data_IF_376968274701
#
_entry.id   IF_376968274701
#
_cell.length_a   1.000
_cell.length_b   1.000
_cell.length_c   1.000
_cell.angle_alpha   90.00
_cell.angle_beta   90.00
_cell.angle_gamma   90.00
#
_symmetry.space_group_name_H-M   'P 1'
#
loop_
_entity.id
_entity.type
_entity.pdbx_description
1 polymer ?
#
# COMPACT_ATOMS: atom_id res chain seq x y z
N UNK A 1 -24.86 14.10 -3.73
CA UNK A 1 -24.63 15.28 -3.34
C UNK A 1 -24.09 15.47 -2.01
N UNK A 2 -24.30 14.56 -0.98
CA UNK A 2 -24.47 14.59 0.33
C UNK A 2 -23.41 13.72 1.23
N UNK A 3 -22.16 12.82 -0.21
CA UNK A 3 -21.14 12.59 0.72
C UNK A 3 -20.23 13.35 1.25
N UNK A 4 -20.16 14.29 0.98
CA UNK A 4 -19.02 15.14 1.44
C UNK A 4 -18.92 16.35 2.63
N UNK A 5 -20.38 15.70 3.86
CA UNK A 5 -20.25 16.47 5.13
C UNK A 5 -19.19 15.38 5.76
N UNK A 6 -18.17 16.27 5.87
CA UNK A 6 -17.60 15.51 7.32
C UNK A 6 -17.56 14.39 8.50
N UNK A 7 -18.94 14.84 8.94
CA UNK A 7 -19.28 14.14 9.74
C UNK A 7 -19.71 12.22 9.32
N UNK A 8 -20.52 12.63 8.00
CA UNK A 8 -20.81 11.42 7.13
C UNK A 8 -19.60 10.50 6.61
N UNK A 9 -18.38 11.16 6.21
CA UNK A 9 -17.46 10.51 5.47
C UNK A 9 -16.50 10.01 7.05
N UNK A 10 -16.30 10.67 7.70
CA UNK A 10 -15.84 10.33 8.95
C UNK A 10 -16.42 8.68 9.80
N UNK A 11 -17.69 8.68 9.73
CA UNK A 11 -18.95 7.45 10.50
C UNK A 11 -18.39 6.23 9.03
N UNK A 12 -18.36 6.59 8.18
CA UNK A 12 -17.63 5.84 7.05
C UNK A 12 -16.35 4.94 6.81
N UNK A 13 -15.67 5.85 7.28
CA UNK A 13 -14.33 5.50 7.77
C UNK A 13 -14.11 5.00 8.70
N UNK A 14 -14.62 4.51 9.94
CA UNK A 14 -14.61 4.30 11.26
C UNK A 14 -15.06 2.64 10.55
N UNK A 15 -16.38 2.44 10.20
CA UNK A 15 -17.07 1.55 10.04
C UNK A 15 -16.55 0.87 9.18
N UNK A 16 -15.53 1.17 7.63
CA UNK A 16 -14.83 0.48 7.22
C UNK A 16 -13.70 -0.04 7.84
N UNK A 17 -12.92 0.56 9.24
CA UNK A 17 -11.87 0.05 9.97
C UNK A 17 -12.69 -1.01 10.99
N UNK A 18 -13.61 -1.03 11.13
CA UNK A 18 -14.21 -1.62 11.95
C UNK A 18 -14.47 -3.59 11.04
N UNK A 19 -14.89 -3.26 9.85
CA UNK A 19 -15.57 -4.21 9.02
C UNK A 19 -14.11 -4.95 8.74
N UNK A 20 -13.42 -4.23 8.54
CA UNK A 20 -12.11 -4.75 8.21
C UNK A 20 -11.30 -5.51 9.29
N UNK A 21 -11.68 -4.72 10.49
CA UNK A 21 -10.79 -5.45 11.34
C UNK A 21 -11.75 -7.03 12.57
N UNK A 22 -12.77 -6.69 11.94
CA UNK A 22 -13.43 -7.77 11.89
C UNK A 22 -12.92 -9.46 11.24
N UNK A 23 -12.35 -9.42 10.45
CA UNK A 23 -11.87 -10.19 9.40
C UNK A 23 -10.18 -10.82 10.14
N UNK A 24 -9.88 -9.34 9.98
CA UNK A 24 -8.64 -9.61 10.21
C UNK A 24 -7.97 -8.88 11.68
N UNK A 25 -7.58 -9.95 12.17
CA UNK A 25 -8.12 -9.97 13.79
C UNK A 25 -6.65 -9.86 14.40
N UNK A 26 -6.48 -8.78 15.66
CA UNK A 26 -4.89 -8.93 16.02
C UNK A 26 -3.71 -8.01 15.38
N UNK A 27 -4.36 -6.63 14.39
CA UNK A 27 -3.74 -5.90 13.68
C UNK A 27 -4.54 -4.31 13.29
N UNK A 28 -4.79 -3.65 14.42
CA UNK A 28 -5.56 -2.61 14.40
C UNK A 28 -4.53 -1.35 13.37
N UNK A 29 -3.17 -1.55 13.79
CA UNK A 29 -2.15 -1.30 13.49
C UNK A 29 -2.31 -1.08 11.81
N UNK A 30 -1.72 -1.90 11.36
CA UNK A 30 -1.74 -2.55 10.33
C UNK A 30 -2.95 -2.19 8.88
N UNK A 31 -3.79 -2.43 9.50
CA UNK A 31 -5.40 -2.10 8.92
C UNK A 31 -5.77 -0.86 8.91
N UNK A 32 -5.10 0.00 9.82
CA UNK A 32 -4.88 1.96 9.91
C UNK A 32 -4.18 2.42 8.57
N UNK A 33 -3.08 1.56 8.83
CA UNK A 33 -2.04 2.20 7.71
C UNK A 33 -2.41 1.47 6.45
N UNK A 34 -2.88 0.81 6.12
CA UNK A 34 -3.43 0.57 4.72
C UNK A 34 -4.22 1.05 4.19
N UNK A 35 -5.56 1.76 5.43
CA UNK A 35 -6.36 2.22 5.06
C UNK A 35 -5.89 3.11 4.46
N UNK A 36 -4.64 3.97 5.77
CA UNK A 36 -4.53 5.39 5.13
C UNK A 36 -3.10 5.57 3.93
N UNK A 37 -2.95 4.21 3.30
CA UNK A 37 -2.09 3.91 2.15
C UNK A 37 -2.34 3.97 1.15
N UNK A 38 -4.04 3.75 1.13
CA UNK A 38 -4.95 3.63 -0.11
C UNK A 38 -5.65 5.33 0.06
N UNK A 39 -5.99 5.25 1.30
CA UNK A 39 -6.49 6.80 1.31
C UNK A 39 -5.50 7.97 0.58
N UNK A 40 -4.57 7.87 0.81
CA UNK A 40 -3.27 8.95 0.55
C UNK A 40 -3.15 8.67 -1.32
N UNK A 41 -3.83 7.84 -1.61
CA UNK A 41 -3.28 7.12 -3.06
C UNK A 41 -2.11 6.82 -3.89
N UNK A 42 -1.67 6.00 -2.63
CA UNK A 42 -0.89 5.22 -2.56
C UNK A 42 -0.86 3.56 -3.13
N UNK A 43 0.42 3.03 -3.22
CA UNK A 43 0.22 1.44 -2.92
C UNK A 43 1.01 0.95 -2.28
N UNK A 44 0.75 -0.37 -1.60
CA UNK A 44 1.19 -1.15 -0.60
C UNK A 44 2.33 -2.13 -0.89
N UNK A 45 3.19 -2.23 -0.37
CA UNK A 45 4.29 -3.20 -0.02
C UNK A 45 3.76 -4.02 0.96
N UNK A 46 3.70 -5.39 1.21
CA UNK A 46 4.12 -6.51 2.75
C UNK A 46 5.01 -7.32 2.60
N UNK A 47 6.07 -6.75 3.04
CA UNK A 47 7.36 -7.83 3.41
C UNK A 47 7.27 -8.30 4.83
N UNK A 48 7.13 -9.67 4.68
CA UNK A 48 6.94 -10.49 5.97
C UNK A 48 7.09 -12.00 5.65
N UNK A 49 7.02 -12.99 6.61
CA UNK A 49 6.86 -14.48 6.22
C UNK A 49 5.59 -15.29 5.57
N UNK A 50 5.30 -16.43 5.13
CA UNK A 50 3.77 -16.60 4.59
C UNK A 50 3.26 -16.97 5.80
N UNK A 51 1.62 -16.85 5.34
CA UNK A 51 0.69 -17.36 6.46
C UNK A 51 0.20 -16.46 7.17
N UNK A 52 0.65 -15.20 7.40
CA UNK A 52 0.58 -14.14 8.62
C UNK A 52 -0.71 -13.36 7.87
N UNK A 53 -1.61 -13.88 7.12
CA UNK A 53 -2.81 -12.83 6.65
C UNK A 53 -2.98 -11.90 5.51
N UNK A 54 -2.01 -11.52 4.60
CA UNK A 54 -1.93 -10.73 3.71
C UNK A 54 -2.80 -10.89 2.57
N UNK A 55 -2.89 -11.87 2.23
CA UNK A 55 -4.46 -11.86 1.24
C UNK A 55 -5.48 -11.49 1.79
N UNK A 56 -6.22 -12.43 3.11
CA UNK A 56 -6.71 -11.82 4.11
C UNK A 56 -7.11 -10.14 4.08
N UNK A 57 -6.77 -9.57 4.74
CA UNK A 57 -5.91 -8.22 4.27
C UNK A 57 -6.33 -7.56 3.02
N UNK A 58 -5.99 -8.09 2.03
CA UNK A 58 -6.13 -7.43 0.67
C UNK A 58 -7.76 -8.16 0.09
N UNK A 59 -8.07 -9.33 0.26
CA UNK A 59 -9.58 -9.51 -0.19
C UNK A 59 -10.35 -8.24 1.15
N UNK A 60 -10.22 -8.49 2.15
CA UNK A 60 -11.03 -7.88 3.08
C UNK A 60 -11.37 -6.29 2.73
N UNK A 61 -10.02 -5.68 2.04
CA UNK A 61 -10.09 -4.36 1.92
C UNK A 61 -11.06 -4.01 0.73
N UNK A 62 -11.08 -5.15 -0.86
CA UNK A 62 -11.71 -4.83 -1.85
C UNK A 62 -12.96 -5.11 -1.46
N UNK A 63 -13.65 -6.07 -0.78
CA UNK A 63 -14.78 -6.44 -0.03
C UNK A 63 -15.17 -5.20 0.66
N UNK A 64 -14.79 -4.79 1.12
CA UNK A 64 -15.12 -3.53 2.42
C UNK A 64 -15.41 -2.14 1.49
N UNK A 65 -15.08 -2.24 0.48
CA UNK A 65 -14.64 -1.16 -0.53
C UNK A 65 -15.53 -1.32 -1.60
N UNK A 66 -16.33 -2.52 -1.81
CA UNK A 66 -17.17 -2.54 -3.11
C UNK A 66 -16.11 -2.50 -4.63
N UNK A 67 -14.95 -3.02 -4.57
CA UNK A 67 -13.72 -3.02 -5.54
C UNK A 67 -13.63 -4.53 -6.29
N UNK A 68 -13.46 -4.09 -7.58
CA UNK A 68 -12.65 -5.12 -8.70
C UNK A 68 -11.63 -6.05 -7.34
N UNK A 69 -11.47 -7.23 -7.58
CA UNK A 69 -10.48 -7.76 -7.10
C UNK A 69 -9.42 -8.68 -7.51
N UNK A 70 -8.32 -8.57 -8.53
CA UNK A 70 -7.49 -9.75 -9.20
C UNK A 70 -6.02 -10.00 -8.32
N UNK A 71 -6.05 -10.98 -8.12
CA UNK A 71 -4.86 -11.44 -7.49
C UNK A 71 -3.99 -11.91 -8.46
N UNK A 72 -3.10 -12.11 -8.37
CA UNK A 72 -1.82 -12.67 -9.07
C UNK A 72 -0.53 -13.05 -8.44
N UNK A 73 -0.08 -14.62 -8.65
CA UNK A 73 0.77 -15.04 -8.24
C UNK A 73 2.05 -14.75 -9.05
N UNK A 74 3.01 -14.09 -8.87
CA UNK A 74 4.20 -13.74 -9.20
C UNK A 74 5.25 -15.07 -9.31
N UNK A 75 5.67 -15.58 -10.52
CA UNK A 75 6.22 -16.83 -10.94
C UNK A 75 7.53 -16.67 -11.80
N UNK A 76 8.60 -17.04 -11.98
CA UNK A 76 9.33 -17.01 -12.87
C UNK A 76 9.49 -17.45 -14.38
N UNK A 77 8.37 -17.68 -14.72
CA UNK A 77 7.75 -17.52 -15.82
C UNK A 77 7.02 -16.65 -15.97
N UNK A 78 6.27 -16.03 -15.42
CA UNK A 78 5.36 -14.97 -15.21
C UNK A 78 5.73 -13.95 -16.28
N UNK A 79 5.09 -13.59 -17.55
CA UNK A 79 5.75 -12.82 -18.40
C UNK A 79 4.66 -11.20 -18.21
N UNK A 80 5.37 -10.39 -19.13
CA UNK A 80 4.42 -9.21 -19.09
C UNK A 80 3.08 -8.75 -19.43
N UNK A 81 2.84 -9.86 -20.57
CA UNK A 81 1.72 -10.08 -21.23
C UNK A 81 0.57 -10.88 -20.25
N UNK A 82 1.38 -11.82 -19.69
CA UNK A 82 -0.14 -12.34 -18.46
C UNK A 82 -0.65 -11.24 -17.43
N UNK A 83 0.48 -10.36 -17.41
CA UNK A 83 -0.43 -9.18 -16.37
C UNK A 83 -0.94 -8.28 -17.35
N UNK A 84 -0.59 -7.95 -18.05
CA UNK A 84 -1.62 -6.41 -19.12
C UNK A 84 -2.11 -6.80 -20.06
N UNK A 85 -1.88 -8.48 -20.75
CA UNK A 85 -3.42 -8.84 -21.13
C UNK A 85 -2.58 -9.41 -22.65
N UNK A 86 -3.59 -9.88 -23.85
CA UNK A 86 -2.97 -10.02 -24.77
C UNK A 86 -3.84 -9.84 -26.19
N UNK A 87 -3.30 -9.58 -27.04
CA UNK A 87 -4.46 -9.55 -28.35
C UNK A 87 -4.64 -11.27 -29.22
N UNK A 88 -5.42 -11.76 -28.98
CA UNK A 88 -5.80 -12.71 -29.57
C UNK A 88 -7.04 -12.76 -31.20
N UNK A 89 -6.23 -13.76 -31.81
CA UNK A 89 -7.17 -13.44 -33.26
C UNK A 89 -8.28 -14.32 -33.15
N UNK A 90 -9.41 -13.16 -33.12
CA UNK A 90 -10.91 -14.51 -32.76
C UNK A 90 -11.52 -14.81 -34.26
N UNK A 91 -11.31 -15.48 -34.52
CA UNK A 91 -11.62 -16.05 -36.16
C UNK A 91 -13.55 -15.44 -36.40
N UNK A 92 -14.26 -15.60 -35.67
CA UNK A 92 -15.88 -15.22 -35.58
C UNK A 92 -15.82 -13.71 -35.95
N UNK A 93 -14.88 -13.09 -35.64
CA UNK A 93 -14.92 -11.55 -35.78
C UNK A 93 -13.74 -10.82 -36.77
N UNK A 94 -12.90 -12.26 -37.13
CA UNK A 94 -12.19 -11.85 -38.21
C UNK A 94 -10.76 -10.70 -37.82
N UNK A 95 -10.41 -10.41 -36.11
CA UNK A 95 -10.05 -9.29 -35.99
C UNK A 95 -9.07 -9.98 -34.93
N UNK A 96 -8.16 -8.72 -34.32
CA UNK A 96 -7.40 -9.20 -32.79
C UNK A 96 -8.17 -8.65 -32.02
N UNK A 97 -8.74 -9.46 -31.05
CA UNK A 97 -9.00 -8.77 -29.76
C UNK A 97 -8.40 -8.37 -28.68
N UNK A 98 -8.41 -7.33 -27.84
CA UNK A 98 -7.23 -7.38 -26.62
C UNK A 98 -8.32 -7.89 -25.61
N UNK A 99 -7.72 -9.27 -24.73
CA UNK A 99 -8.14 -9.84 -23.58
C UNK A 99 -7.29 -8.83 -22.77
N UNK A 100 -8.11 -8.51 -21.61
CA UNK A 100 -7.46 -7.40 -20.50
C UNK A 100 -7.14 -8.36 -19.72
N UNK A 101 -5.68 -7.96 -19.18
CA UNK A 101 -4.89 -8.95 -18.18
C UNK A 101 -5.53 -8.43 -16.82
N UNK A 102 -4.92 -9.03 -15.58
CA UNK A 102 -5.33 -8.98 -14.36
C UNK A 102 -4.69 -7.42 -13.51
N UNK A 103 -4.32 -6.85 -14.60
CA UNK A 103 -3.88 -5.37 -13.81
C UNK A 103 -5.20 -4.17 -14.06
N UNK A 104 -5.91 -4.16 -15.23
CA UNK A 104 -7.61 -4.24 -15.04
C UNK A 104 -8.58 -4.40 -14.26
N UNK A 105 -7.74 -4.13 -12.98
CA UNK A 105 -8.64 -3.93 -12.07
C UNK A 105 -8.79 -3.10 -11.01
N UNK A 106 -9.68 -2.63 -10.01
CA UNK A 106 -9.46 -1.31 -8.95
C UNK A 106 -8.59 -1.91 -7.46
N UNK A 107 -8.71 -3.22 -7.40
CA UNK A 107 -7.19 -3.82 -6.29
C UNK A 107 -7.23 -4.95 -6.98
N UNK A 108 -5.11 -4.94 -7.05
CA UNK A 108 -4.27 -6.12 -7.61
C UNK A 108 -3.74 -6.38 -6.50
N UNK A 109 -3.72 -7.94 -5.89
CA UNK A 109 -2.97 -7.95 -5.03
C UNK A 109 -1.81 -9.05 -6.03
N UNK A 110 -0.70 -8.68 -5.73
CA UNK A 110 0.61 -9.01 -6.43
C UNK A 110 1.44 -10.15 -5.45
N UNK A 111 1.43 -11.50 -5.56
CA UNK A 111 1.92 -12.16 -4.03
C UNK A 111 3.18 -12.86 -4.97
N UNK A 112 4.35 -12.18 -4.00
CA UNK A 112 5.37 -12.94 -4.23
C UNK A 112 6.27 -12.15 -5.14
N UNK A 113 5.79 -10.60 -5.18
CA UNK A 113 6.66 -9.74 -6.98
C UNK A 113 8.42 -10.42 -7.05
N UNK A 114 8.98 -10.70 -6.04
CA UNK A 114 10.13 -10.94 -6.16
C UNK A 114 10.81 -12.03 -6.47
N UNK A 115 9.80 -13.07 -7.04
CA UNK A 115 9.43 -13.99 -7.72
C UNK A 115 9.51 -14.06 -9.22
N UNK A 116 9.31 -13.28 -9.60
CA UNK A 116 9.23 -12.97 -11.09
C UNK A 116 10.40 -12.32 -11.74
N UNK A 117 10.88 -12.11 -13.28
CA UNK A 117 11.63 -11.72 -13.77
C UNK A 117 12.01 -10.11 -14.08
N UNK A 118 12.94 -8.97 -13.77
CA UNK A 118 12.74 -8.24 -13.72
C UNK A 118 11.72 -6.86 -14.68
N UNK A 119 11.73 -7.53 -15.83
CA UNK A 119 11.06 -7.52 -16.62
C UNK A 119 9.37 -7.41 -16.51
N UNK A 120 9.06 -8.61 -16.19
CA UNK A 120 7.35 -8.73 -15.17
C UNK A 120 7.10 -7.69 -14.24
N UNK A 121 8.60 -7.40 -13.02
CA UNK A 121 8.11 -6.22 -12.56
C UNK A 121 8.14 -4.73 -12.64
N UNK A 122 8.75 -4.90 -13.88
CA UNK A 122 8.78 -3.60 -14.01
C UNK A 122 7.61 -2.93 -14.98
N UNK A 123 6.77 -3.69 -15.48
CA UNK A 123 5.65 -3.72 -16.30
C UNK A 123 4.28 -3.54 -15.04
N UNK A 124 4.57 -4.35 -13.97
CA UNK A 124 3.52 -3.15 -13.00
C UNK A 124 3.93 -2.31 -12.60
N UNK A 125 5.07 -2.04 -12.31
CA UNK A 125 5.61 -0.69 -11.84
C UNK A 125 5.52 0.35 -12.51
N UNK A 126 4.99 0.46 -13.96
CA UNK A 126 4.71 1.38 -14.96
C UNK A 126 3.33 1.04 -14.78
N UNK A 127 2.66 0.54 -14.86
CA UNK A 127 1.41 0.42 -14.65
C UNK A 127 0.88 0.81 -13.08
N UNK A 128 1.73 0.96 -12.05
CA UNK A 128 1.60 1.54 -10.75
C UNK A 128 1.72 3.00 -10.76
N UNK A 129 2.14 3.45 -11.67
CA UNK A 129 2.78 4.74 -12.13
C UNK A 129 2.16 5.33 -12.69
N UNK A 130 2.00 4.96 -14.37
CA UNK A 130 1.21 5.65 -14.85
C UNK A 130 -0.18 5.70 -14.91
N UNK A 131 -0.77 5.10 -14.23
CA UNK A 131 -2.31 4.66 -14.18
C UNK A 131 -2.91 4.11 -15.63
N UNK A 132 -2.11 3.44 -16.79
CA UNK A 132 -2.32 3.25 -17.78
C UNK A 132 -1.00 2.46 -18.67
N UNK A 133 -1.31 1.34 -19.30
CA UNK A 133 -1.20 0.26 -20.13
C UNK A 133 -0.83 0.83 -21.97
N UNK A 134 0.34 0.34 -22.41
CA UNK A 134 0.63 0.33 -23.80
C UNK A 134 0.57 -0.94 -24.60
N UNK A 135 -0.21 -1.22 -25.26
CA UNK A 135 -0.26 -2.39 -26.01
C UNK A 135 -0.39 -2.37 -27.36
N UNK A 136 0.03 -3.15 -27.69
CA UNK A 136 0.23 -2.68 -29.58
C UNK A 136 0.07 -1.04 -30.54
N UNK A 137 0.21 0.00 -29.69
CA UNK A 137 0.32 0.95 -30.24
C UNK A 137 -0.77 1.89 -29.67
N UNK A 138 -1.67 1.27 -28.49
CA UNK A 138 -2.85 2.04 -28.15
C UNK A 138 -2.64 2.05 -26.54
N UNK A 139 -2.91 3.06 -26.36
CA UNK A 139 -2.63 3.07 -24.81
C UNK A 139 -4.30 2.92 -23.95
N UNK A 140 -4.44 2.57 -23.26
CA UNK A 140 -5.70 1.42 -22.17
C UNK A 140 -5.67 2.39 -20.96
N UNK A 141 -6.45 3.33 -20.34
CA UNK A 141 -6.40 3.49 -18.88
C UNK A 141 -6.95 2.51 -17.94
N UNK A 142 -6.01 2.22 -16.87
CA UNK A 142 -6.62 1.22 -15.75
C UNK A 142 -7.71 1.59 -14.76
N UNK A 143 -9.00 0.88 -14.31
CA UNK A 143 -10.17 1.62 -13.70
C UNK A 143 -9.48 2.46 -12.69
N UNK A 144 -10.05 3.03 -12.35
CA UNK A 144 -9.83 4.09 -11.17
C UNK A 144 -11.36 3.83 -9.75
N UNK A 145 -10.71 3.43 -8.20
CA UNK A 145 -9.41 3.62 -8.16
C UNK A 145 -8.30 2.68 -8.71
N UNK A 146 -7.48 2.64 -8.53
CA UNK A 146 -6.04 1.23 -8.91
C UNK A 146 -5.08 1.31 -7.66
N UNK A 147 -5.40 0.38 -6.95
CA UNK A 147 -4.49 0.18 -5.65
C UNK A 147 -3.70 -1.33 -5.93
N UNK A 148 -2.52 -1.29 -6.07
CA UNK A 148 -1.49 -2.40 -5.78
C UNK A 148 -1.48 -3.20 -4.36
N UNK A 149 -1.70 -4.14 -3.79
CA UNK A 149 -0.47 -4.75 -2.66
C UNK A 149 0.01 -5.70 -3.17
N UNK A 150 1.63 -5.31 -3.27
CA UNK A 150 2.24 -6.21 -3.05
C UNK A 150 2.97 -7.08 -2.39
N UNK A 151 3.27 -8.64 -2.23
CA UNK A 151 3.55 -9.25 -1.05
C UNK A 151 5.27 -9.16 -1.93
N UNK A 152 6.06 -9.81 -0.59
CA UNK A 152 7.39 -9.66 -0.93
C UNK A 152 7.56 -11.13 0.14
N UNK A 153 8.85 -11.98 -0.41
CA UNK A 153 8.96 -12.90 0.20
C UNK A 153 11.12 -12.28 0.41
N UNK A 154 11.00 -12.77 2.37
CA UNK A 154 12.38 -12.33 2.18
C UNK A 154 13.59 -12.71 1.23
N UNK A 155 14.68 -11.25 1.63
CA UNK A 155 15.20 -11.40 0.10
C UNK A 155 16.36 -12.70 0.15
N UNK A 156 16.81 -13.31 1.81
CA UNK A 156 17.49 -15.31 1.13
C UNK A 156 16.95 -16.31 1.04
N UNK A 157 15.19 -16.09 0.23
CA UNK A 157 14.90 -17.03 -0.04
C UNK A 157 15.36 -17.51 -1.94
N UNK A 158 15.74 -18.38 -2.02
CA UNK A 158 16.53 -19.18 -3.15
C UNK A 158 15.21 -18.67 -4.51
N UNK A 159 15.65 -18.29 -5.79
CA UNK A 159 14.73 -17.48 -6.53
C UNK A 159 14.00 -16.55 -6.60
N UNK A 160 14.70 -15.78 -6.32
CA UNK A 160 14.29 -14.19 -6.10
C UNK A 160 14.67 -12.97 -6.41
N UNK A 161 14.27 -12.47 -7.03
CA UNK A 161 15.31 -11.16 -7.64
C UNK A 161 14.60 -10.01 -6.61
N UNK A 162 15.73 -8.89 -6.34
CA UNK A 162 15.61 -7.91 -5.30
C UNK A 162 15.12 -6.89 -6.29
N UNK A 163 13.66 -5.91 -5.25
CA UNK A 163 13.38 -4.54 -6.28
C UNK A 163 14.45 -3.72 -5.85
N UNK A 164 14.66 -3.02 -7.03
CA UNK A 164 15.60 -1.67 -7.04
C UNK A 164 15.02 -0.84 -6.34
N UNK A 165 15.95 0.23 -5.83
CA UNK A 165 15.64 1.02 -4.55
C UNK A 165 14.17 1.71 -5.67
N UNK A 166 14.98 1.97 -6.86
CA UNK A 166 14.29 2.93 -7.87
C UNK A 166 12.45 2.38 -7.93
N UNK A 167 12.42 1.09 -7.94
CA UNK A 167 11.23 0.34 -7.46
C UNK A 167 10.50 0.30 -6.20
N UNK A 168 10.93 0.08 -5.37
CA UNK A 168 10.75 0.48 -4.03
C UNK A 168 9.86 2.04 -3.46
N UNK A 169 10.65 2.86 -4.22
CA UNK A 169 10.29 4.41 -3.83
C UNK A 169 8.63 3.91 -4.52
N UNK A 170 7.82 3.32 -5.70
CA UNK A 170 6.83 3.51 -5.89
C UNK A 170 5.70 3.03 -5.04
N UNK A 171 6.26 2.30 -4.03
CA UNK A 171 5.27 1.98 -2.81
C UNK A 171 5.12 2.72 -2.05
N UNK A 172 4.07 3.31 -1.49
CA UNK A 172 3.88 4.08 -0.63
C UNK A 172 4.30 3.97 1.18
N UNK A 173 3.86 2.71 1.08
CA UNK A 173 4.07 1.92 2.35
C UNK A 173 4.84 0.68 2.20
N UNK A 174 5.84 0.10 3.31
CA UNK A 174 6.22 -1.39 3.43
C UNK A 174 5.69 -1.36 4.54
N UNK A 175 4.75 -2.45 4.95
CA UNK A 175 4.25 -2.84 6.16
C UNK A 175 4.51 -4.42 6.50
N UNK A 176 4.97 -4.77 7.87
CA UNK A 176 5.08 -5.74 7.93
C UNK A 176 3.33 -6.38 9.36
N UNK A 177 2.76 -7.28 8.85
CA UNK A 177 1.84 -7.99 9.98
C UNK A 177 2.20 -8.67 11.10
N UNK A 178 3.45 -9.73 10.77
CA UNK A 178 3.55 -10.10 11.90
C UNK A 178 3.05 -11.53 12.11
N UNK A 179 3.13 -12.53 13.28
CA UNK A 179 1.91 -13.19 13.89
C UNK A 179 1.59 -12.62 14.42
N UNK A 180 0.23 -13.10 14.70
CA UNK A 180 -1.35 -12.55 15.56
C UNK A 180 -0.74 -12.98 17.01
N UNK A 181 -1.54 -11.93 17.71
CA UNK A 181 -1.24 -12.54 19.24
C UNK A 181 -1.95 -13.71 19.91
N UNK A 182 -1.32 -13.77 20.90
CA UNK A 182 -2.23 -14.98 21.19
C UNK A 182 -3.84 -15.55 21.04
N UNK A 183 -4.83 -14.28 21.69
CA UNK A 183 -5.51 -14.26 21.24
C UNK A 183 -6.43 -14.46 20.30
N UNK A 184 -5.80 -13.72 19.28
CA UNK A 184 -5.68 -14.14 17.76
C UNK A 184 -5.17 -15.45 16.95
N UNK A 185 -4.27 -15.88 17.84
CA UNK A 185 -4.15 -16.99 16.99
C UNK A 185 -4.88 -18.13 17.40
N UNK A 186 -5.49 -17.82 18.65
CA UNK A 186 -6.54 -18.98 19.09
C UNK A 186 -7.36 -19.23 18.68
N UNK A 187 -8.29 -17.70 18.40
CA UNK A 187 -9.53 -18.18 17.33
C UNK A 187 -9.28 -18.12 16.26
N UNK A 188 -8.23 -18.17 15.42
CA UNK A 188 -7.72 -19.16 13.85
C UNK A 188 -7.76 -20.33 14.44
N UNK A 189 -6.99 -21.08 15.46
CA UNK A 189 -6.46 -22.36 15.90
C UNK A 189 -8.48 -23.29 16.05
N UNK A 190 -9.25 -22.20 16.28
CA UNK A 190 -10.76 -22.26 16.55
C UNK A 190 -11.84 -22.80 15.75
N UNK A 191 -11.08 -22.55 14.41
CA UNK A 191 -11.40 -23.40 12.91
C UNK A 191 -12.83 -22.00 12.55
N UNK A 192 -13.04 -20.50 13.05
CA UNK A 192 -13.87 -19.83 12.23
C UNK A 192 -13.10 -19.81 10.59
N UNK A 193 -13.80 -20.27 9.78
CA UNK A 193 -13.43 -19.85 8.26
C UNK A 193 -13.31 -18.22 7.74
N UNK A 194 -12.70 -17.88 8.07
CA UNK A 194 -12.46 -16.18 7.69
C UNK A 194 -12.08 -16.18 6.17
N UNK A 195 -12.67 -17.76 5.18
CA UNK A 195 -12.45 -17.17 3.97
C UNK A 195 -13.49 -17.21 3.78
N UNK A 196 -14.53 -17.54 4.15
CA UNK A 196 -16.18 -17.58 4.84
C UNK A 196 -16.39 -15.98 4.46
N UNK A 197 -15.98 -15.79 5.70
CA UNK A 197 -16.25 -14.25 5.88
C UNK A 197 -15.98 -13.01 5.42
N UNK A 198 -14.66 -13.35 4.94
CA UNK A 198 -14.51 -12.39 3.85
C UNK A 198 -15.36 -12.10 2.60
N UNK A 199 -15.76 -13.33 2.52
CA UNK A 199 -16.77 -13.31 1.16
C UNK A 199 -18.10 -12.89 1.61
N UNK A 200 -18.44 -12.73 2.53
CA UNK A 200 -19.67 -12.25 3.46
C UNK A 200 -19.41 -11.22 3.89
N UNK A 201 -18.89 -10.60 3.35
CA UNK A 201 -18.08 -9.17 3.84
C UNK A 201 -18.74 -7.93 2.77
N UNK A 202 -20.12 -7.79 3.44
CA UNK A 202 -20.77 -6.60 2.65
C UNK A 202 -19.90 -5.05 2.68
N UNK A 203 -20.17 -4.83 1.22
CA UNK A 203 -19.44 -3.61 1.17
C UNK A 203 -19.98 -2.24 2.03
N UNK A 204 -19.16 -1.61 2.57
CA UNK A 204 -19.48 0.13 3.30
C UNK A 204 -19.63 0.98 2.75
N UNK A 205 -18.55 1.10 1.60
CA UNK A 205 -18.25 2.13 0.92
C UNK A 205 -17.99 1.57 -0.54
N UNK A 206 -18.01 2.87 -1.23
CA UNK A 206 -17.75 2.26 -3.14
C UNK A 206 -16.62 3.07 -3.60
N UNK A 207 -16.75 3.07 -4.98
CA UNK A 207 -15.91 3.65 -5.54
C UNK A 207 -15.54 5.09 -5.00
N UNK A 208 -16.94 5.50 -5.63
CA UNK A 208 -17.02 7.12 -5.54
C UNK A 208 -16.82 7.58 -4.34
N UNK A 209 -17.12 7.11 -3.24
CA UNK A 209 -17.12 7.57 -1.94
C UNK A 209 -15.45 7.59 -1.57
N UNK A 210 -14.90 6.64 -1.82
CA UNK A 210 -13.14 6.62 -1.67
C UNK A 210 -12.58 7.56 -2.64
N UNK A 211 -13.01 7.85 -3.45
CA UNK A 211 -12.58 9.40 -4.72
C UNK A 211 -12.84 10.48 -3.59
N UNK A 212 -14.10 10.82 -3.31
CA UNK A 212 -14.58 11.76 -2.13
C UNK A 212 -13.56 11.57 -0.95
N UNK A 213 -13.15 10.76 -0.18
CA UNK A 213 -12.35 10.18 0.70
C UNK A 213 -10.71 10.68 0.86
N UNK A 214 -10.46 9.86 -0.35
CA UNK A 214 -9.19 10.47 -1.35
C UNK A 214 -8.91 11.85 -1.75
N UNK A 215 -9.95 12.55 -2.40
CA UNK A 215 -10.53 14.05 -2.30
C UNK A 215 -10.08 14.78 -0.82
N UNK A 216 -10.85 14.41 0.02
CA UNK A 216 -10.84 14.96 1.21
C UNK A 216 -9.38 15.15 2.33
N UNK A 217 -8.80 13.93 1.88
CA UNK A 217 -7.42 14.06 2.44
C UNK A 217 -6.26 14.94 1.63
N UNK A 218 -6.89 15.47 0.50
CA UNK A 218 -6.24 16.70 0.20
C UNK A 218 -6.37 18.23 1.08
N UNK A 219 -7.58 18.01 1.43
CA UNK A 219 -8.05 19.28 2.47
C UNK A 219 -7.60 19.36 3.99
N UNK A 220 -6.64 18.48 4.21
CA UNK A 220 -6.17 18.09 5.83
C UNK A 220 -5.53 19.38 5.50
N UNK A 221 -5.36 20.01 6.72
CA UNK A 221 -4.26 21.22 7.01
C UNK A 221 -3.15 20.42 7.81
N UNK A 222 -1.99 21.03 7.20
CA UNK A 222 -0.91 20.64 7.67
C UNK A 222 -0.24 22.03 7.98
N UNK A 223 0.35 22.88 9.21
CA UNK A 223 0.41 23.88 9.42
C UNK A 223 1.81 23.90 9.21
N UNK A 224 2.55 25.38 8.68
CA UNK A 224 3.54 25.77 8.69
C UNK A 224 4.92 25.12 9.76
N UNK A 225 4.78 25.44 11.05
CA UNK A 225 5.79 24.82 12.05
C UNK A 225 5.21 22.75 11.66
N UNK A 226 4.45 22.25 11.56
CA UNK A 226 4.87 20.46 11.16
C UNK A 226 5.29 20.55 9.99
N UNK A 227 5.45 21.42 8.72
CA UNK A 227 6.19 21.34 7.36
C UNK A 227 7.40 21.63 8.17
N UNK A 228 7.60 22.81 8.76
CA UNK A 228 9.30 22.78 9.35
C UNK A 228 9.62 21.78 10.38
N UNK A 229 9.09 20.98 10.93
CA UNK A 229 9.14 19.67 11.33
C UNK A 229 9.54 18.81 10.62
N UNK A 230 8.71 18.43 9.88
CA UNK A 230 8.88 17.42 7.97
C UNK A 230 10.14 18.00 7.67
N UNK A 231 10.76 19.20 7.60
CA UNK A 231 11.75 19.61 7.20
C UNK A 231 13.01 19.17 7.80
N UNK A 232 13.08 18.84 9.10
CA UNK A 232 14.27 18.87 9.81
C UNK A 232 14.31 17.09 9.70
N UNK A 233 13.01 16.62 9.99
CA UNK A 233 13.30 14.93 9.83
C UNK A 233 13.76 14.79 8.09
N UNK A 234 13.38 15.02 7.14
CA UNK A 234 13.97 14.81 5.60
C UNK A 234 15.62 15.66 5.77
N UNK A 235 16.46 16.42 6.33
CA UNK A 235 17.24 17.03 6.74
C UNK A 235 18.05 16.34 7.43
N UNK A 236 17.70 15.28 8.17
CA UNK A 236 18.18 14.34 9.26
C UNK A 236 18.56 13.25 8.80
N UNK A 237 17.73 12.96 7.49
CA UNK A 237 17.80 11.75 6.42
C UNK A 237 19.35 12.09 5.55
N UNK A 238 19.32 13.25 5.74
CA UNK A 238 20.26 13.48 4.30
C UNK A 238 22.03 14.07 4.66
N UNK A 239 22.30 13.88 6.06
CA UNK A 239 22.94 14.57 7.01
C UNK A 239 24.29 13.82 6.99
N UNK A 240 23.99 12.15 6.28
CA UNK A 240 25.24 11.46 6.35
C UNK A 240 25.31 10.82 7.86
N UNK A 241 25.12 10.93 8.53
CA UNK A 241 24.36 10.46 10.04
C UNK A 241 24.04 8.87 10.48
N UNK A 242 22.88 9.08 9.78
CA UNK A 242 21.60 8.06 9.41
C UNK A 242 22.06 6.89 8.69
N UNK A 243 22.16 7.51 7.54
CA UNK A 243 21.71 6.30 6.16
C UNK A 243 22.77 7.07 5.18
N UNK A 244 23.14 6.04 4.16
CA UNK A 244 23.89 5.79 3.01
C UNK A 244 23.37 7.55 1.79
N UNK A 245 21.93 7.22 1.71
CA UNK A 245 21.69 7.97 1.44
C UNK A 245 20.38 8.79 1.90
N UNK A 246 19.73 9.74 1.34
CA UNK A 246 18.88 10.89 1.89
C UNK A 246 17.51 10.75 1.01
N UNK A 247 16.28 10.80 1.76
CA UNK A 247 14.59 11.36 1.45
C UNK A 247 14.81 11.57 0.04
N UNK A 248 13.86 10.88 -0.80
CA UNK A 248 13.35 11.44 -2.09
C UNK A 248 12.35 12.74 -1.74
N UNK A 249 12.43 13.38 -2.15
CA UNK A 249 11.08 14.73 -2.59
C UNK A 249 9.44 14.05 -2.83
N UNK A 250 9.61 12.73 -3.72
CA UNK A 250 8.48 11.52 -3.75
C UNK A 250 7.87 11.17 -2.55
N UNK A 251 9.26 10.80 -1.45
CA UNK A 251 9.14 9.89 -0.29
C UNK A 251 8.50 11.14 1.19
N UNK A 252 9.26 12.12 1.11
CA UNK A 252 8.67 13.64 1.71
C UNK A 252 6.95 13.82 1.74
N UNK A 253 6.78 13.95 0.29
CA UNK A 253 5.37 14.06 0.05
C UNK A 253 4.36 12.78 0.32
N UNK A 254 4.78 12.08 0.24
CA UNK A 254 4.36 10.82 -0.13
C UNK A 254 3.66 10.67 1.60
N UNK A 255 4.93 11.15 2.97
CA UNK A 255 4.80 10.54 4.42
C UNK A 255 3.98 11.67 4.81
N UNK A 256 3.60 12.65 3.62
CA UNK A 256 2.84 14.23 3.86
C UNK A 256 1.17 13.86 3.75
N UNK A 257 1.56 12.82 2.89
CA UNK A 257 -0.15 12.93 1.96
C UNK A 257 -0.59 11.63 2.85
N UNK A 258 0.41 10.84 3.28
CA UNK A 258 -0.23 9.97 4.33
C UNK A 258 -0.50 9.77 5.75
N UNK A 259 0.33 11.07 6.48
CA UNK A 259 -0.27 11.28 7.85
C UNK A 259 -1.43 12.63 8.12
N UNK A 260 -2.03 13.24 6.69
CA UNK A 260 -3.09 13.88 6.18
C UNK A 260 -4.03 12.88 6.21
N UNK A 261 -3.73 11.51 5.60
CA UNK A 261 -4.92 10.50 5.43
C UNK A 261 -5.00 9.97 6.73
N UNK A 262 -4.45 9.81 7.84
CA UNK A 262 -4.40 9.21 9.05
C UNK A 262 -4.73 10.23 9.67
N UNK A 263 -4.82 11.50 10.03
CA UNK A 263 -5.32 12.90 10.96
C UNK A 263 -6.89 12.49 10.39
N UNK A 264 -6.92 12.36 8.84
CA UNK A 264 -8.48 12.11 8.66
C UNK A 264 -9.58 10.90 8.86
N UNK A 265 -8.75 9.87 9.08
CA UNK A 265 -8.97 8.44 10.03
C UNK A 265 -9.32 8.96 11.31
N UNK A 266 -8.44 9.73 11.95
CA UNK A 266 -8.59 9.96 13.31
C UNK A 266 -9.94 11.05 13.27
N UNK A 267 -10.87 11.25 12.30
CA UNK A 267 -11.60 12.30 12.67
C UNK A 267 -11.29 13.77 12.64
N UNK A 268 -9.76 14.17 12.73
CA UNK A 268 -8.85 15.74 12.71
C UNK A 268 -9.07 16.04 11.39
N UNK A 269 -8.96 17.85 11.27
CA UNK A 269 -8.93 18.01 10.04
C UNK A 269 -7.23 19.25 9.58
N UNK A 270 -6.82 18.73 10.86
CA UNK A 270 -5.34 18.84 10.92
C UNK A 270 -4.26 17.68 10.59
N UNK A 271 -3.00 17.70 10.77
CA UNK A 271 -1.79 16.78 11.09
C UNK A 271 -1.55 17.68 12.04
N UNK A 272 -1.05 16.28 13.01
CA UNK A 272 -0.19 16.68 14.01
C UNK A 272 1.25 16.06 13.99
N UNK A 273 2.16 15.75 14.63
CA UNK A 273 3.88 15.49 14.29
C UNK A 273 3.55 13.54 14.76
N UNK A 274 2.66 13.46 15.68
CA UNK A 274 2.61 12.20 15.88
C UNK A 274 1.78 11.28 14.43
N UNK A 275 0.97 12.13 13.60
CA UNK A 275 0.86 11.52 12.44
C UNK A 275 2.32 10.81 11.60
N UNK A 276 3.01 11.78 11.47
CA UNK A 276 4.25 11.86 11.15
C UNK A 276 5.41 11.13 11.29
N UNK A 277 5.43 10.66 13.01
CA UNK A 277 5.97 9.94 13.44
C UNK A 277 5.60 8.41 13.30
N UNK A 278 4.26 8.34 13.60
CA UNK A 278 3.65 6.78 13.47
C UNK A 278 3.82 6.15 11.73
N UNK A 279 3.69 7.15 10.94
CA UNK A 279 3.91 6.51 9.51
C UNK A 279 5.33 6.67 9.38
N UNK A 280 6.61 7.32 9.92
CA UNK A 280 7.99 7.08 9.30
C UNK A 280 8.71 5.92 9.34
N UNK A 281 7.96 4.68 10.11
CA UNK A 281 8.80 3.83 9.57
C UNK A 281 7.90 3.10 8.58
N UNK A 282 7.05 3.03 8.48
CA UNK A 282 6.57 2.37 7.09
C UNK A 282 6.10 3.18 5.56
N UNK A 283 6.67 4.56 5.92
CA UNK A 283 6.82 5.17 4.69
C UNK A 283 8.66 5.44 3.87
N UNK A 284 9.23 5.19 5.12
CA UNK A 284 10.71 5.87 5.28
C UNK A 284 11.70 4.36 4.80
N UNK A 285 11.41 3.45 5.75
CA UNK A 285 12.13 2.45 5.97
C UNK A 285 12.66 1.81 4.84
N UNK A 286 11.77 1.27 3.83
CA UNK A 286 11.93 0.85 2.81
C UNK A 286 12.88 1.43 1.63
N UNK A 287 12.70 2.84 1.58
CA UNK A 287 13.87 3.81 0.84
C UNK A 287 15.21 4.69 1.62
N UNK A 288 15.17 3.89 2.73
CA UNK A 288 16.72 4.29 3.42
C UNK A 288 17.65 3.09 3.22
N UNK A 289 18.71 3.35 3.48
CA UNK A 289 19.23 2.32 3.80
C UNK A 289 20.48 2.90 4.62
N UNK A 290 20.59 2.05 6.10
CA UNK A 290 21.41 2.85 7.22
C UNK A 290 22.89 2.59 6.65
N UNK A 291 23.96 3.42 7.35
CA UNK A 291 24.93 3.34 7.70
C UNK A 291 25.72 1.91 7.82
N UNK A 292 26.98 1.41 7.47
CA UNK A 292 27.51 0.24 7.64
C UNK A 292 27.93 0.56 9.21
N UNK A 293 27.95 -0.46 10.15
CA UNK A 293 27.97 -0.65 11.17
C UNK A 293 27.11 -0.20 12.25
N UNK A 294 25.64 0.67 11.82
CA UNK A 294 24.81 0.96 12.54
C UNK A 294 24.12 -0.25 13.62
N UNK A 295 24.34 -1.29 13.47
CA UNK A 295 23.97 -2.42 13.71
C UNK A 295 22.33 -2.71 14.23
N UNK A 296 21.73 -1.79 13.54
CA UNK A 296 20.57 -1.65 13.86
C UNK A 296 19.70 -2.12 11.92
N UNK A 297 18.33 -2.72 12.35
CA UNK A 297 17.54 -2.48 10.98
C UNK A 297 17.30 -1.42 10.42
N UNK A 298 16.54 -1.44 9.60
CA UNK A 298 16.23 -0.16 8.78
C UNK A 298 15.11 0.64 9.51
N UNK A 299 14.14 -0.20 9.90
CA UNK A 299 12.91 0.73 10.77
C UNK A 299 13.76 0.74 11.97
N UNK A 300 14.54 0.14 12.88
CA UNK A 300 15.03 0.45 13.86
C UNK A 300 16.02 1.76 13.65
N UNK A 301 16.87 1.92 12.81
CA UNK A 301 17.34 3.27 12.38
C UNK A 301 16.32 4.58 11.96
N UNK A 302 15.57 4.19 11.43
CA UNK A 302 14.58 5.03 10.94
C UNK A 302 13.34 5.95 12.75
N UNK A 303 13.25 4.82 13.92
CA UNK A 303 12.59 5.09 14.74
C UNK A 303 13.74 5.85 15.73
N UNK A 304 15.14 5.41 15.83
CA UNK A 304 16.56 6.11 16.24
C UNK A 304 16.82 7.30 15.90
N UNK A 305 16.58 7.75 14.42
CA UNK A 305 16.16 8.99 13.99
C UNK A 305 15.39 9.99 14.60
N UNK A 306 13.89 9.41 14.38
CA UNK A 306 13.27 10.77 15.15
C UNK A 306 12.85 10.62 16.58
N UNK A 307 13.44 9.72 17.14
CA UNK A 307 13.96 9.90 18.47
C UNK A 307 14.86 11.06 18.90
N UNK A 308 16.07 10.96 18.15
CA UNK A 308 17.08 11.72 18.47
C UNK A 308 16.69 13.12 17.61
N UNK A 309 15.85 13.29 16.94
CA UNK A 309 15.36 14.69 16.43
C UNK A 309 14.31 15.46 17.20
N UNK A 310 13.56 14.62 17.91
CA UNK A 310 12.64 15.18 18.63
C UNK A 310 11.55 15.70 18.37
N UNK A 311 10.74 16.54 19.32
CA UNK A 311 9.74 17.64 18.57
C UNK A 311 10.39 19.27 18.54
N UNK A 312 10.28 19.68 17.75
CA UNK A 312 10.99 21.55 17.66
C UNK A 312 9.41 22.20 18.21
#
# INVERSE_FOLDING_TARGET
MQLTQPAVLSRLLERLLERIGSVVVGKPVQILDSVACLLAGGHLLIEDVPGVGKTTLAHALAAALGLRFARVQFTADLTPSDLIGVSVYERNRESFVFHQGPVFTQVLLADEINRAGPRTQSALLEAMEEHQVSVDGETLRLPAPFFVIATQNPAEQIGTHALPESQLDRFLMCLTLGYPDPASERALLEGHDRRAAVRELAAVMGAAELQAAQAAVQQVHAAPALLDYLQTLIAATRDGRWFVQGLSPRAALGLLRAARARALLAGRDHVIPEDLQALAVPVLAHRLQPRHGAGRSRAAQVQAMIEAVGLV
#
